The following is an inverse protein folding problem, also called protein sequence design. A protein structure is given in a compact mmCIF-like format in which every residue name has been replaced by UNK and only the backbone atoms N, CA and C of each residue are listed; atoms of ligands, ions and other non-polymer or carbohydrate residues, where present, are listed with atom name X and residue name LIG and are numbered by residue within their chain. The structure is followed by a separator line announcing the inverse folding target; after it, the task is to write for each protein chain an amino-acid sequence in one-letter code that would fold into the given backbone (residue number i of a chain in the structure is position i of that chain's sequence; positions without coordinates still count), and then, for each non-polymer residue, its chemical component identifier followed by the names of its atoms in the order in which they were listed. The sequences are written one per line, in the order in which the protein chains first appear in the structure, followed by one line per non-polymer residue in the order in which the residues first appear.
data_IF_775476106039
#
_entry.id   IF_775476106039
#
_cell.length_a   1.000
_cell.length_b   1.000
_cell.length_c   1.000
_cell.angle_alpha   90.00
_cell.angle_beta   90.00
_cell.angle_gamma   90.00
#
_symmetry.space_group_name_H-M   'P 1'
#
loop_
_entity.id
_entity.type
_entity.pdbx_description
1 polymer ?
#
# COMPACT_ATOMS: atom_id res chain seq x y z
N UNK A 1 25.94 -5.19 7.50
CA UNK A 1 25.89 -4.43 7.19
C UNK A 1 24.74 -4.23 5.65
N UNK A 2 23.34 -4.58 5.94
CA UNK A 2 22.58 -5.04 5.05
C UNK A 2 21.48 -4.78 5.94
N UNK A 3 21.13 -4.45 6.90
CA UNK A 3 20.18 -4.22 7.73
C UNK A 3 19.34 -2.66 8.15
N UNK A 4 20.11 -1.69 7.26
CA UNK A 4 19.68 -0.26 7.53
C UNK A 4 18.60 0.16 6.30
N UNK A 5 18.87 -0.62 5.36
CA UNK A 5 17.53 0.13 4.51
C UNK A 5 15.93 -0.50 5.02
N UNK A 6 15.99 -1.38 6.02
CA UNK A 6 14.93 -1.94 6.51
C UNK A 6 14.44 -1.53 7.97
N UNK A 7 15.13 -0.50 8.10
CA UNK A 7 14.85 0.21 9.56
C UNK A 7 14.04 1.42 9.50
N UNK A 8 13.70 1.89 7.87
CA UNK A 8 12.67 2.77 7.75
C UNK A 8 11.52 2.80 7.58
N UNK A 9 10.32 2.45 7.96
CA UNK A 9 9.41 2.46 7.98
C UNK A 9 8.01 2.85 7.19
N UNK A 10 9.26 3.87 6.69
CA UNK A 10 8.66 5.24 5.97
C UNK A 10 8.53 4.23 4.16
N UNK A 11 9.54 3.69 3.67
CA UNK A 11 9.52 3.35 2.28
C UNK A 11 8.13 2.07 2.22
N UNK A 12 8.06 1.23 3.16
CA UNK A 12 6.82 0.26 2.97
C UNK A 12 5.39 0.45 2.81
N UNK A 13 5.22 1.56 4.05
CA UNK A 13 3.77 2.81 4.56
C UNK A 13 3.84 3.49 3.21
N UNK A 14 4.90 4.46 2.48
CA UNK A 14 4.52 5.19 1.50
C UNK A 14 3.97 4.35 0.48
N UNK A 15 4.37 3.61 -0.02
CA UNK A 15 4.14 2.52 -1.35
C UNK A 15 2.80 1.52 -0.87
N UNK A 16 2.79 1.61 0.60
CA UNK A 16 0.92 0.64 0.67
C UNK A 16 0.70 1.76 0.16
N UNK A 17 0.66 3.05 1.23
CA UNK A 17 -0.64 3.97 1.50
C UNK A 17 -0.54 4.95 0.35
N UNK A 18 0.30 4.93 -0.63
CA UNK A 18 -0.34 5.49 -1.93
C UNK A 18 -0.97 4.58 -3.01
N UNK A 19 -0.83 3.54 -2.64
CA UNK A 19 -1.92 2.42 -3.47
C UNK A 19 -2.67 2.68 -3.07
N UNK A 20 -2.95 2.01 -1.98
CA UNK A 20 -4.80 2.28 -1.32
C UNK A 20 -5.11 3.91 -1.18
N UNK A 21 -4.66 5.11 -1.25
CA UNK A 21 -5.36 5.90 -1.72
C UNK A 21 -5.56 6.80 -2.96
N UNK A 22 -4.44 5.72 -3.93
CA UNK A 22 -5.11 6.24 -5.20
C UNK A 22 -6.68 5.24 -5.77
N UNK A 23 -6.45 4.54 -4.75
CA UNK A 23 -7.86 3.39 -4.79
C UNK A 23 -8.71 3.79 -4.46
N UNK A 24 -8.91 4.30 -3.32
CA UNK A 24 -10.02 5.26 -2.80
C UNK A 24 -10.27 6.65 -3.34
N UNK A 25 -9.44 6.96 -3.89
CA UNK A 25 -9.45 8.04 -4.39
C UNK A 25 -10.28 8.03 -5.91
N UNK A 26 -10.00 7.03 -6.36
CA UNK A 26 -10.35 6.91 -8.34
C UNK A 26 -10.66 5.12 -8.23
N UNK A 27 -10.32 3.95 -7.63
CA UNK A 27 -10.70 2.68 -8.59
C UNK A 27 -12.22 2.61 -7.43
N UNK A 28 -11.88 3.00 -6.53
CA UNK A 28 -13.47 2.22 -5.35
C UNK A 28 -14.63 3.13 -5.79
N UNK A 29 -14.38 4.22 -6.20
CA UNK A 29 -15.99 4.95 -6.33
C UNK A 29 -16.41 4.36 -8.11
N UNK A 30 -15.34 4.23 -8.76
CA UNK A 30 -15.25 3.67 -10.33
C UNK A 30 -15.82 2.56 -10.12
N UNK A 31 -15.36 1.52 -9.34
CA UNK A 31 -15.95 -0.24 -8.97
C UNK A 31 -17.54 -0.08 -8.83
N UNK A 32 -17.52 1.01 -7.76
CA UNK A 32 -19.05 0.83 -7.11
C UNK A 32 -19.97 1.52 -8.18
N UNK A 33 -19.74 2.50 -8.65
CA UNK A 33 -20.46 2.93 -10.24
C UNK A 33 -20.54 2.09 -11.21
N UNK A 34 -19.90 0.78 -11.63
CA UNK A 34 -19.72 -0.38 -12.91
C UNK A 34 -20.49 -1.39 -11.78
N UNK A 35 -20.04 -2.57 -10.73
CA UNK A 35 -20.34 -3.15 -9.99
C UNK A 35 -21.09 -3.36 -8.55
N UNK A 36 -22.28 -1.78 -8.64
CA UNK A 36 -23.18 -1.97 -7.53
C UNK A 36 -22.73 -2.31 -6.35
N UNK A 37 -23.51 -3.17 -5.84
CA UNK A 37 -23.12 -4.27 -4.23
C UNK A 37 -22.16 -4.48 -4.09
N UNK A 38 -21.97 -5.23 -5.51
CA UNK A 38 -20.62 -6.16 -5.74
C UNK A 38 -19.31 -5.35 -5.61
N UNK A 39 -19.36 -4.20 -6.24
CA UNK A 39 -18.46 -3.37 -5.97
C UNK A 39 -18.03 -2.54 -4.60
N UNK A 40 -19.10 -2.15 -3.87
CA UNK A 40 -18.90 -1.82 -2.65
C UNK A 40 -18.33 -2.51 -1.53
N UNK A 41 -19.27 -3.65 -1.86
CA UNK A 41 -18.73 -5.11 -1.04
C UNK A 41 -16.90 -5.43 -0.88
N UNK A 42 -16.62 -5.15 -2.07
CA UNK A 42 -15.22 -5.51 -2.40
C UNK A 42 -14.42 -4.11 -1.85
N UNK A 43 -14.80 -2.70 -2.47
CA UNK A 43 -14.38 -1.80 -1.18
C UNK A 43 -14.34 -1.92 0.13
N UNK A 44 -15.08 -2.58 0.79
CA UNK A 44 -14.96 -2.76 2.32
C UNK A 44 -14.17 -3.76 2.33
N UNK A 45 -14.12 -4.64 1.77
CA UNK A 45 -13.24 -6.10 1.72
C UNK A 45 -11.78 -5.28 1.90
N UNK A 46 -11.33 -4.75 0.39
CA UNK A 46 -9.78 -3.95 0.33
C UNK A 46 -9.53 -3.01 1.38
N UNK A 47 -10.35 -1.84 2.03
CA UNK A 47 -10.19 -1.52 2.85
C UNK A 47 -9.77 -2.40 3.92
N UNK A 48 -10.13 -2.98 4.38
CA UNK A 48 -9.93 -3.92 5.69
C UNK A 48 -8.61 -4.64 5.40
N UNK A 49 -8.42 -5.23 4.34
CA UNK A 49 -7.09 -5.96 4.08
C UNK A 49 -5.96 -4.85 4.32
N UNK A 50 -6.08 -3.94 3.36
CA UNK A 50 -5.14 -2.49 3.79
C UNK A 50 -4.98 -2.26 5.34
N UNK A 51 -5.62 -2.24 6.07
CA UNK A 51 -5.63 -1.87 7.42
C UNK A 51 -4.83 -2.63 7.97
N UNK A 52 -5.29 -4.45 7.92
CA UNK A 52 -4.63 -5.79 8.08
C UNK A 52 -2.97 -5.56 8.26
N UNK A 53 -2.87 -5.42 6.61
CA UNK A 53 -1.81 -5.18 5.69
C UNK A 53 -0.66 -4.08 7.10
N UNK A 54 -1.12 -2.92 7.00
CA UNK A 54 -0.24 -1.94 7.61
C UNK A 54 0.02 -2.44 9.26
N UNK A 55 -1.06 -2.50 9.95
CA UNK A 55 -1.12 -3.66 10.98
C UNK A 55 0.27 -4.61 11.34
N UNK A 56 0.32 -5.29 10.16
CA UNK A 56 1.46 -6.32 10.40
C UNK A 56 2.70 -5.64 10.03
N UNK A 57 2.70 -4.74 9.21
CA UNK A 57 3.95 -3.65 8.87
C UNK A 57 4.47 -2.92 10.01
N UNK A 58 3.58 -2.66 10.47
CA UNK A 58 3.75 -1.78 11.89
C UNK A 58 4.31 -2.76 13.22
N UNK A 59 3.47 -3.67 13.20
CA UNK A 59 4.38 -4.74 13.74
C UNK A 59 5.73 -5.13 13.86
N UNK A 60 5.85 -5.40 12.84
CA UNK A 60 7.56 -5.96 12.03
C UNK A 60 8.19 -4.88 12.72
N UNK A 61 7.69 -3.31 12.30
CA UNK A 61 8.85 -2.76 12.71
C UNK A 61 9.24 -2.48 14.46
N UNK A 62 7.96 -2.25 15.19
CA UNK A 62 7.82 -2.74 16.27
C UNK A 62 8.99 -3.75 16.95
N UNK A 63 8.76 -5.31 16.49
CA UNK A 63 9.66 -6.14 16.64
C UNK A 63 10.85 -6.14 16.21
N UNK A 64 11.10 -5.28 15.38
CA UNK A 64 12.81 -5.01 14.95
C UNK A 64 13.33 -4.56 15.74
N UNK A 65 12.74 -3.13 16.17
CA UNK A 65 12.95 -2.03 17.37
C UNK A 65 13.24 -2.92 18.92
N UNK A 66 12.65 -3.70 19.45
CA UNK A 66 12.86 -4.64 20.51
C UNK A 66 14.50 -5.89 20.41
N UNK A 67 14.08 -5.59 19.18
CA UNK A 67 15.62 -6.93 18.89
C UNK A 67 14.83 -8.06 18.44
N UNK A 68 13.18 -8.48 18.69
CA UNK A 68 12.65 -9.74 18.24
C UNK A 68 12.38 -10.12 16.64
N UNK A 69 13.61 -10.50 16.53
CA UNK A 69 13.58 -10.89 15.18
C UNK A 69 12.99 -12.75 14.93
N UNK A 70 12.26 -13.10 15.86
CA UNK A 70 11.62 -14.48 15.32
C UNK A 70 9.90 -13.71 15.10
N UNK A 71 10.03 -12.79 16.05
CA UNK A 71 8.01 -11.97 15.91
C UNK A 71 8.55 -11.02 14.04
N UNK A 72 9.76 -9.96 14.48
CA UNK A 72 9.80 -9.74 12.69
C UNK A 72 9.54 -10.83 11.67
N UNK A 73 10.44 -11.85 11.58
CA UNK A 73 9.92 -12.85 10.62
C UNK A 73 8.43 -13.47 10.51
N UNK A 74 7.73 -13.64 11.59
CA UNK A 74 6.61 -13.73 11.51
C UNK A 74 5.33 -12.83 10.84
N UNK A 75 5.54 -11.45 11.79
CA UNK A 75 4.99 -10.41 11.02
C UNK A 75 5.01 -9.94 9.22
N UNK A 76 6.84 -9.93 8.98
CA UNK A 76 6.88 -10.01 7.38
C UNK A 76 5.90 -10.93 6.91
N UNK A 77 6.36 -12.24 7.11
CA UNK A 77 5.78 -13.47 6.15
C UNK A 77 4.09 -13.03 6.41
N UNK A 78 3.31 -12.64 7.88
CA UNK A 78 1.90 -12.75 7.30
C UNK A 78 1.76 -11.44 6.70
N UNK A 79 2.44 -9.84 6.17
CA UNK A 79 1.81 -8.98 5.78
C UNK A 79 2.30 -9.19 4.00
N UNK A 80 3.41 -10.22 3.76
CA UNK A 80 3.47 -11.09 2.48
C UNK A 80 2.04 -11.99 2.11
N UNK A 81 1.38 -12.49 3.32
CA UNK A 81 -0.07 -13.22 2.83
C UNK A 81 -0.77 -12.32 2.50
N UNK A 82 -1.14 -11.18 3.55
CA UNK A 82 -2.24 -10.13 2.80
C UNK A 82 -2.16 -9.54 1.82
N UNK A 83 -0.71 -9.37 1.42
CA UNK A 83 -0.29 -8.81 0.64
C UNK A 83 -1.28 -9.40 -0.96
N UNK A 84 -0.67 -10.42 -0.56
CA UNK A 84 -1.16 -11.54 -1.84
C UNK A 84 -2.03 -12.03 -2.14
N UNK A 85 -3.19 -11.51 -0.89
CA UNK A 85 -4.77 -12.27 -0.76
C UNK A 85 -5.24 -11.38 -1.48
N UNK A 86 -4.99 -9.84 -0.85
CA UNK A 86 -5.43 -8.47 -1.58
C UNK A 86 -4.87 -8.24 -3.23
N UNK A 87 -3.86 -8.46 -3.60
CA UNK A 87 -3.14 -8.59 -4.74
C UNK A 87 -4.19 -9.17 -5.91
N UNK A 88 -4.32 -10.56 -5.35
CA UNK A 88 -5.38 -12.30 -6.02
C UNK A 88 -6.58 -11.65 -6.02
N UNK A 89 -7.25 -10.99 -5.40
CA UNK A 89 -9.07 -10.22 -5.32
C UNK A 89 -9.12 -9.40 -6.08
N UNK A 90 -8.07 -8.59 -6.03
CA UNK A 90 -8.12 -7.07 -7.16
C UNK A 90 -7.57 -7.62 -8.41
N UNK A 91 -6.66 -8.28 -8.84
CA UNK A 91 -6.30 -8.38 -10.27
C UNK A 91 -6.79 -9.87 -10.97
N UNK A 92 -7.13 -10.26 -10.17
CA UNK A 92 -7.22 -11.93 -10.69
C UNK A 92 -8.85 -11.99 -10.63
N UNK A 93 -10.12 -11.02 -9.76
CA UNK A 93 -11.29 -11.11 -10.25
C UNK A 93 -11.92 -9.93 -10.46
N UNK A 94 -11.88 -8.82 -9.76
CA UNK A 94 -12.59 -7.66 -9.67
C UNK A 94 -11.67 -6.83 -10.74
N UNK A 95 -10.69 -6.51 -11.12
CA UNK A 95 -10.31 -5.88 -12.24
C UNK A 95 -10.96 -6.87 -13.73
N UNK A 96 -10.47 -7.57 -13.79
CA UNK A 96 -11.44 -8.05 -14.56
C UNK A 96 -13.01 -7.88 -14.66
N UNK A 97 -13.39 -7.93 -14.04
CA UNK A 97 -14.59 -7.84 -14.16
C UNK A 97 -15.18 -6.54 -13.84
N UNK A 98 -14.61 -5.48 -13.53
CA UNK A 98 -14.68 -3.69 -13.96
C UNK A 98 -14.30 -3.58 -15.27
N UNK A 99 -13.58 -4.49 -16.10
CA UNK A 99 -13.13 -4.08 -17.63
C UNK A 99 -13.86 -4.97 -17.99
N UNK A 100 -15.12 -5.73 -18.08
CA UNK A 100 -15.96 -5.97 -18.78
C UNK A 100 -17.28 -5.74 -18.55
N UNK A 101 -17.25 -4.71 -17.60
CA UNK A 101 -18.37 -3.84 -17.12
C UNK A 101 -18.42 -2.17 -17.99
N UNK A 102 -17.15 -2.04 -18.11
CA UNK A 102 -16.56 -0.95 -18.74
C UNK A 102 -16.66 -0.43 -20.01
N UNK A 103 -16.50 0.61 -20.73
CA UNK A 103 -16.26 1.07 -21.88
C UNK A 103 -15.13 1.34 -22.04
N UNK A 104 -14.32 1.23 -22.83
CA UNK A 104 -12.92 1.94 -23.23
C UNK A 104 -12.60 3.17 -23.11
N UNK A 105 -13.08 3.97 -23.38
CA UNK A 105 -13.18 5.59 -22.64
C UNK A 105 -12.74 5.89 -21.76
N UNK A 106 -13.95 4.84 -20.95
CA UNK A 106 -13.95 5.16 -19.62
C UNK A 106 -12.95 4.17 -18.57
N UNK A 107 -12.01 3.05 -19.20
CA UNK A 107 -10.95 2.79 -18.66
C UNK A 107 -9.98 3.68 -19.24
N UNK A 108 -9.72 4.18 -20.25
CA UNK A 108 -8.46 5.25 -20.29
C UNK A 108 -9.16 6.81 -19.43
N UNK A 109 -9.91 7.19 -19.47
CA UNK A 109 -10.09 8.21 -18.10
C UNK A 109 -10.01 7.59 -16.86
N UNK A 110 -9.84 6.41 -16.78
CA UNK A 110 -9.94 5.86 -14.92
C UNK A 110 -8.15 5.88 -14.74
N UNK A 111 -7.43 5.36 -16.28
CA UNK A 111 -6.01 5.59 -15.87
C UNK A 111 -5.64 6.65 -16.20
N UNK A 112 -5.93 7.43 -16.37
CA UNK A 112 -5.54 8.90 -16.38
C UNK A 112 -5.59 9.54 -15.16
N UNK A 113 -7.18 9.78 -15.00
CA UNK A 113 -7.07 9.84 -12.74
C UNK A 113 -6.37 9.29 -11.99
N UNK A 114 -6.17 7.68 -12.10
CA UNK A 114 -5.00 7.23 -11.40
C UNK A 114 -3.28 7.43 -11.61
N UNK A 115 -3.25 7.63 -12.73
CA UNK A 115 -1.69 8.34 -12.44
C UNK A 115 -1.56 9.58 -12.01
N UNK A 116 -2.69 10.41 -11.93
CA UNK A 116 -2.87 11.70 -11.71
C UNK A 116 -2.48 11.42 -9.96
N UNK A 117 -3.64 10.38 -9.42
CA UNK A 117 -3.73 10.08 -8.28
C UNK A 117 -2.37 9.87 -7.64
N UNK A 118 -1.65 8.80 -7.96
CA UNK A 118 -0.02 8.60 -8.02
C UNK A 118 0.73 9.48 -7.97
N UNK A 119 0.91 10.76 -8.78
CA UNK A 119 1.49 11.47 -9.00
C UNK A 119 1.49 12.41 -7.96
N UNK A 120 0.05 12.42 -6.92
CA UNK A 120 -0.06 13.81 -6.07
C UNK A 120 0.39 12.74 -4.74
N UNK A 121 0.27 11.57 -4.48
CA UNK A 121 0.80 10.80 -3.58
C UNK A 121 1.83 11.19 -3.06
N UNK A 122 2.02 11.73 -1.95
CA UNK A 122 3.47 12.26 -2.10
C UNK A 122 4.88 11.57 -1.53
N UNK A 123 5.25 11.26 -2.78
CA UNK A 123 6.49 10.98 -2.70
C UNK A 123 7.85 11.84 -1.74
N UNK A 124 6.79 12.96 -1.19
CA UNK A 124 7.76 14.37 -0.72
C UNK A 124 8.34 13.34 0.83
N UNK A 125 7.68 12.49 1.65
CA UNK A 125 7.80 11.76 2.99
C UNK A 125 9.28 11.01 2.80
N UNK A 126 9.69 10.18 1.46
CA UNK A 126 10.54 9.48 0.61
C UNK A 126 11.91 10.57 0.76
N UNK A 127 11.63 11.95 0.59
CA UNK A 127 12.43 12.97 0.08
C UNK A 127 12.96 13.71 1.47
N UNK A 128 12.28 13.81 2.59
CA UNK A 128 12.97 14.69 3.97
C UNK A 128 14.72 13.72 3.72
N UNK A 129 15.52 14.61 3.98
CA UNK A 129 17.03 14.23 4.13
C UNK A 129 16.57 13.17 5.48
N UNK A 130 16.93 12.08 5.68
CA UNK A 130 17.45 11.25 7.17
C UNK A 130 17.97 11.79 8.02
N UNK A 131 17.34 12.49 9.05
CA UNK A 131 17.81 13.89 10.10
C UNK A 131 19.27 13.13 10.03
N UNK A 132 20.01 14.09 10.28
CA UNK A 132 21.78 13.56 10.39
C UNK A 132 21.96 12.78 11.65
N UNK A 133 22.42 11.53 11.26
CA UNK A 133 22.33 10.55 12.27
C UNK A 133 23.75 11.25 13.46
N UNK A 134 23.39 10.79 14.74
CA UNK A 134 24.12 11.62 15.62
C UNK A 134 25.94 11.29 15.48
N UNK A 135 26.28 10.40 14.59
CA UNK A 135 27.86 10.96 14.20
C UNK A 135 28.49 11.68 13.95
N UNK A 136 27.40 12.05 12.38
CA UNK A 136 27.76 13.26 11.77
C UNK A 136 28.11 14.39 12.76
N UNK A 137 27.17 14.66 14.00
CA UNK A 137 27.87 15.84 15.37
C UNK A 137 28.95 15.39 15.77
N UNK A 138 29.50 14.25 16.03
CA UNK A 138 30.33 14.15 16.81
C UNK A 138 31.72 14.28 16.30
N UNK A 139 31.62 14.71 15.27
CA UNK A 139 32.87 15.47 14.37
C UNK A 139 34.41 14.69 14.79
N UNK A 140 34.80 13.29 14.01
CA UNK A 140 35.12 12.15 14.14
C UNK A 140 35.39 11.54 12.49
#
# INVERSE_FOLDING_TARGET
MAARALQDPTIIDAVVSDHRNAEEAVLYPFMESKLGKEGHSFTEHSNHEHAELEGKLVAAVLASREGDWAGLAQQMGDAQKAFEHHRHDEEDKYLPELAQASQADELRELTAQWAEAKRKAPLSELSRPLAKSSWETAGL
#
